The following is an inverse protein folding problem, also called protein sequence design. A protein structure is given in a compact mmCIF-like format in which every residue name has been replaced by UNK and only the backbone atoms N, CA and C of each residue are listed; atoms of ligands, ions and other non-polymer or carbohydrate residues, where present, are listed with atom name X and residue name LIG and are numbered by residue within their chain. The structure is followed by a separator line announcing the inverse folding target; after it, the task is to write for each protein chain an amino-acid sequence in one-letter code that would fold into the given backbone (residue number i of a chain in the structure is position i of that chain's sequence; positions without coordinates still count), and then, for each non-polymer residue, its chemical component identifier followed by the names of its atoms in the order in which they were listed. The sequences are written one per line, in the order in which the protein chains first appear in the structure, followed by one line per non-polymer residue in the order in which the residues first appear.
data_IF_514746830071
#
_entry.id   IF_514746830071
#
_cell.length_a   1.000
_cell.length_b   1.000
_cell.length_c   1.000
_cell.angle_alpha   90.00
_cell.angle_beta   90.00
_cell.angle_gamma   90.00
#
_symmetry.space_group_name_H-M   'P 1'
#
loop_
_entity.id
_entity.type
_entity.pdbx_description
1 polymer ?
#
# COMPACT_ATOMS: atom_id res chain seq x y z
N UNK A 1 15.94 17.70 14.07
CA UNK A 1 15.53 16.53 14.52
C UNK A 1 15.90 15.55 13.74
N UNK A 2 15.37 14.15 14.48
CA UNK A 2 15.45 12.94 13.56
C UNK A 2 14.63 12.04 14.05
N UNK A 3 13.83 11.38 13.52
CA UNK A 3 12.29 10.77 14.49
C UNK A 3 13.52 8.86 13.59
N UNK A 4 13.10 8.43 14.74
CA UNK A 4 13.88 6.87 14.66
C UNK A 4 12.72 5.71 14.13
N UNK A 5 12.50 5.15 13.16
CA UNK A 5 11.88 4.31 13.54
C UNK A 5 12.10 2.98 13.60
N UNK A 6 11.27 2.22 14.44
CA UNK A 6 11.56 0.76 14.71
C UNK A 6 11.01 0.04 14.43
N UNK A 7 11.37 -0.99 13.36
CA UNK A 7 9.91 -1.88 12.74
C UNK A 7 9.88 -3.25 14.05
N UNK A 8 8.45 -3.34 13.61
CA UNK A 8 7.76 -4.53 14.68
C UNK A 8 7.24 -5.10 13.21
N UNK A 9 7.26 -6.31 13.45
CA UNK A 9 6.21 -6.99 12.62
C UNK A 9 5.22 -7.68 13.59
N UNK A 10 3.91 -7.69 13.14
CA UNK A 10 2.68 -8.72 13.67
C UNK A 10 1.47 -9.27 12.68
N UNK A 11 2.22 -10.68 12.60
CA UNK A 11 1.28 -11.96 11.62
C UNK A 11 1.35 -10.92 10.34
N UNK A 12 0.50 -10.27 9.96
CA UNK A 12 0.20 -10.36 8.46
C UNK A 12 0.75 -8.29 8.04
N UNK A 13 0.85 -7.50 9.08
CA UNK A 13 1.02 -6.30 8.81
C UNK A 13 2.33 -6.02 9.22
N UNK A 14 3.16 -5.16 8.74
CA UNK A 14 3.83 -4.11 9.08
C UNK A 14 3.69 -3.04 10.50
N UNK A 15 4.22 -2.94 10.97
CA UNK A 15 3.99 -1.95 12.22
C UNK A 15 5.21 -1.01 12.30
N UNK A 16 5.18 -0.16 12.57
CA UNK A 16 6.25 0.74 12.88
C UNK A 16 6.02 1.54 14.05
N UNK A 17 7.15 1.28 14.82
CA UNK A 17 7.07 2.14 16.13
C UNK A 17 8.26 3.73 15.71
N UNK A 18 7.30 4.90 15.35
CA UNK A 18 8.21 6.15 15.71
C UNK A 18 8.11 7.10 16.92
N UNK A 19 9.41 6.84 17.08
CA UNK A 19 10.43 7.61 18.52
C UNK A 19 10.42 8.89 17.82
N UNK A 20 10.67 9.88 18.86
CA UNK A 20 11.13 11.85 18.90
C UNK A 20 10.95 11.52 20.33
N UNK A 21 12.34 12.71 20.68
CA UNK A 21 12.43 13.25 21.86
C UNK A 21 12.62 14.84 21.28
N UNK A 22 11.59 15.69 22.00
CA UNK A 22 11.73 17.65 22.07
C UNK A 22 11.81 17.75 22.99
N UNK A 23 12.42 18.89 22.82
CA UNK A 23 13.12 19.68 24.20
C UNK A 23 12.00 20.89 24.12
N UNK A 24 11.23 21.35 23.48
CA UNK A 24 10.02 22.61 23.40
C UNK A 24 8.54 22.20 24.07
N UNK A 25 8.49 22.70 24.33
CA UNK A 25 6.89 23.18 25.26
C UNK A 25 6.07 22.86 24.26
N UNK A 26 5.68 21.81 23.52
CA UNK A 26 5.27 21.13 22.80
C UNK A 26 3.46 20.81 23.35
N UNK A 27 2.05 20.71 22.87
CA UNK A 27 0.96 20.06 23.62
C UNK A 27 0.26 18.79 22.80
N UNK A 28 0.39 19.20 21.52
CA UNK A 28 0.13 18.64 20.65
C UNK A 28 1.11 17.96 19.28
N UNK A 29 0.62 16.61 18.99
CA UNK A 29 1.96 16.41 18.00
C UNK A 29 0.91 16.23 16.74
N UNK A 30 0.92 16.72 16.01
CA UNK A 30 -0.01 16.43 14.42
C UNK A 30 1.15 15.07 13.48
N UNK A 31 0.46 14.34 12.91
CA UNK A 31 1.25 12.88 12.30
C UNK A 31 0.77 13.20 10.87
N UNK A 32 1.76 13.38 9.49
CA UNK A 32 0.96 13.22 8.43
C UNK A 32 1.20 12.33 8.62
N UNK A 33 0.77 11.31 7.58
CA UNK A 33 1.26 10.13 6.59
C UNK A 33 0.97 10.23 4.90
N UNK A 34 1.78 9.37 4.09
CA UNK A 34 1.90 9.66 2.95
C UNK A 34 2.26 8.41 1.98
N UNK A 35 1.55 7.66 1.00
CA UNK A 35 1.94 6.61 0.65
C UNK A 35 1.56 6.96 -1.07
N UNK A 36 0.17 6.63 -1.11
CA UNK A 36 -0.95 7.18 -1.96
C UNK A 36 -2.15 7.93 -1.75
N UNK A 37 -2.33 7.99 -0.44
CA UNK A 37 -3.62 8.88 0.04
C UNK A 37 -2.79 9.69 1.32
N UNK A 38 -2.99 10.78 1.45
CA UNK A 38 -3.16 11.65 3.07
C UNK A 38 -3.56 11.57 3.93
N UNK A 39 -3.00 11.37 4.88
CA UNK A 39 -3.62 11.19 6.31
C UNK A 39 -3.40 11.56 7.39
N UNK A 40 -4.09 12.13 7.86
CA UNK A 40 -3.95 13.16 9.61
C UNK A 40 -4.30 12.62 10.30
N UNK A 41 -3.31 13.17 11.70
CA UNK A 41 -4.11 12.26 12.66
C UNK A 41 -3.31 13.74 14.21
N UNK A 42 -3.79 13.99 14.54
CA UNK A 42 -3.22 15.06 15.98
C UNK A 42 -3.34 13.55 17.08
N UNK A 43 -2.17 13.97 17.76
CA UNK A 43 -2.00 13.23 19.05
C UNK A 43 -1.88 13.70 20.51
N UNK A 44 -2.66 14.01 21.31
CA UNK A 44 -2.57 14.81 22.84
C UNK A 44 -0.98 14.09 23.43
N UNK A 45 -0.53 14.86 24.07
CA UNK A 45 0.66 14.33 24.72
C UNK A 45 0.22 14.71 26.21
N UNK A 46 0.36 13.60 26.97
CA UNK A 46 0.34 13.37 28.33
C UNK A 46 1.35 13.51 29.12
N UNK A 47 2.32 12.43 28.64
CA UNK A 47 3.86 12.86 28.88
C UNK A 47 4.89 13.23 28.01
N UNK A 48 5.08 14.53 28.20
CA UNK A 48 6.25 15.40 27.48
C UNK A 48 7.35 14.87 27.06
N UNK A 49 8.16 13.94 27.83
CA UNK A 49 9.64 13.39 27.42
C UNK A 49 9.25 12.13 26.27
N UNK A 50 8.56 11.65 25.86
CA UNK A 50 8.83 10.53 24.63
C UNK A 50 7.07 10.71 24.15
N UNK A 51 7.50 10.83 23.05
CA UNK A 51 6.57 10.44 21.85
C UNK A 51 6.66 8.91 21.22
N UNK A 52 5.78 8.32 21.04
CA UNK A 52 5.34 6.92 20.25
C UNK A 52 3.93 7.36 19.89
N UNK A 53 4.59 6.43 18.65
CA UNK A 53 3.48 6.41 17.93
C UNK A 53 3.67 4.81 16.60
N UNK A 54 2.59 4.65 17.29
CA UNK A 54 2.51 2.94 16.65
C UNK A 54 1.84 3.25 15.34
N UNK A 55 2.27 2.85 13.84
CA UNK A 55 1.13 2.51 12.95
C UNK A 55 0.95 1.22 12.32
N UNK A 56 -0.03 0.73 12.77
CA UNK A 56 -0.51 -0.33 12.52
C UNK A 56 -0.58 -0.42 10.31
N UNK A 57 -0.35 -1.99 9.93
CA UNK A 57 -1.38 -2.12 8.81
C UNK A 57 -0.71 -1.23 7.50
N UNK A 58 0.52 -1.10 7.66
CA UNK A 58 1.36 -0.93 6.67
C UNK A 58 1.51 -1.41 4.99
N UNK A 59 1.17 -1.93 4.47
CA UNK A 59 1.27 -2.60 2.82
C UNK A 59 3.10 -2.90 2.72
N UNK A 60 2.84 -3.92 2.37
CA UNK A 60 4.52 -4.57 1.84
C UNK A 60 5.00 -3.65 0.64
N UNK A 61 6.21 -3.38 0.28
CA UNK A 61 6.82 -2.86 -0.83
C UNK A 61 6.35 -1.73 -1.09
N UNK A 62 5.92 -0.54 -0.34
CA UNK A 62 5.56 1.03 -0.42
C UNK A 62 6.25 1.44 0.21
N UNK A 63 6.59 2.48 -0.35
CA UNK A 63 7.26 3.50 0.09
C UNK A 63 6.04 4.90 1.01
N UNK A 64 6.74 5.33 2.26
CA UNK A 64 6.05 6.35 2.74
C UNK A 64 7.01 7.45 3.16
N UNK A 65 6.58 8.13 3.27
CA UNK A 65 6.79 9.34 4.08
C UNK A 65 5.57 9.86 5.54
N UNK A 66 6.53 10.54 5.92
CA UNK A 66 5.85 10.38 8.05
C UNK A 66 6.72 12.02 8.11
N UNK A 67 5.44 13.13 8.06
CA UNK A 67 5.96 14.52 8.77
C UNK A 67 5.48 14.62 9.91
N UNK A 68 5.99 15.05 11.07
CA UNK A 68 5.17 15.38 12.29
C UNK A 68 5.79 16.80 12.75
N UNK A 69 5.20 17.76 13.54
CA UNK A 69 5.25 19.24 13.57
C UNK A 69 4.57 18.70 15.36
N UNK A 70 5.06 19.43 15.89
CA UNK A 70 4.45 19.92 17.47
C UNK A 70 3.87 21.38 17.12
N UNK A 71 2.50 21.32 17.98
CA UNK A 71 1.80 22.61 18.10
C UNK A 71 1.34 22.98 19.84
N UNK A 72 1.27 24.02 19.73
CA UNK A 72 0.96 24.75 20.51
C UNK A 72 -0.60 24.69 21.67
N UNK A 73 -1.00 24.63 22.33
CA UNK A 73 -2.15 24.37 22.89
C UNK A 73 -3.22 25.00 22.21
N UNK A 74 -2.88 26.14 21.86
CA UNK A 74 -4.10 27.07 21.06
C UNK A 74 -3.98 26.86 19.57
N UNK A 75 -3.41 26.10 19.14
CA UNK A 75 -2.61 26.07 17.83
C UNK A 75 -1.70 26.96 17.36
N UNK A 76 -1.59 27.90 17.62
CA UNK A 76 -1.22 29.32 16.73
C UNK A 76 0.67 29.37 16.96
N UNK A 77 1.24 28.13 17.48
CA UNK A 77 2.46 27.99 17.27
C UNK A 77 2.88 26.43 16.93
N UNK A 78 3.67 26.70 15.76
CA UNK A 78 4.11 24.84 14.95
C UNK A 78 5.10 25.01 14.97
N UNK A 79 6.13 23.95 15.34
CA UNK A 79 7.36 23.98 14.67
C UNK A 79 7.26 23.16 13.42
N UNK A 80 8.40 23.65 12.88
CA UNK A 80 8.61 22.68 11.43
C UNK A 80 8.57 21.05 11.53
N UNK A 81 8.03 20.83 9.97
CA UNK A 81 7.75 19.63 9.92
C UNK A 81 9.35 18.44 10.17
N UNK A 82 9.21 17.60 11.07
CA UNK A 82 10.26 16.63 10.33
C UNK A 82 10.01 15.22 9.75
N UNK A 83 10.37 15.21 8.58
CA UNK A 83 10.09 14.21 7.72
C UNK A 83 11.15 12.72 7.93
N UNK A 84 10.29 12.07 7.80
CA UNK A 84 11.25 10.17 7.51
C UNK A 84 10.13 9.62 6.39
N UNK A 85 11.59 9.26 6.00
CA UNK A 85 11.13 8.52 4.39
C UNK A 85 11.68 6.98 4.18
N UNK A 86 11.08 6.10 4.40
CA UNK A 86 11.10 4.64 4.49
C UNK A 86 10.49 4.14 3.70
N UNK A 87 10.74 3.15 3.26
CA UNK A 87 10.29 1.67 2.39
C UNK A 87 9.70 0.55 3.10
N UNK A 88 8.32 0.14 3.04
CA UNK A 88 8.41 -1.28 3.77
C UNK A 88 9.34 -2.34 2.81
N UNK A 89 9.41 -3.55 3.67
CA UNK A 89 10.18 -5.13 2.81
C UNK A 89 9.07 -5.52 2.22
N UNK A 90 9.30 -5.99 1.65
CA UNK A 90 8.65 -7.38 0.13
C UNK A 90 7.79 -8.06 1.32
N UNK A 91 6.79 -8.82 1.15
CA UNK A 91 6.23 -9.67 2.14
C UNK A 91 7.32 -11.15 1.60
N UNK A 92 7.37 -11.15 0.71
CA UNK A 92 8.31 -12.48 0.62
C UNK A 92 9.50 -12.36 1.11
N UNK A 93 10.27 -11.43 1.71
CA UNK A 93 11.61 -11.38 2.54
C UNK A 93 11.20 -12.06 3.86
N UNK A 94 9.92 -11.18 4.62
CA UNK A 94 9.66 -12.08 5.67
C UNK A 94 8.59 -13.61 5.42
N UNK A 95 8.42 -13.50 4.38
CA UNK A 95 7.16 -14.99 4.50
C UNK A 95 7.85 -15.95 3.11
N UNK A 96 8.63 -16.16 2.88
CA UNK A 96 9.43 -16.96 1.72
C UNK A 96 8.70 -17.92 1.28
N UNK A 97 8.24 -17.88 0.08
CA UNK A 97 7.41 -19.00 -0.72
C UNK A 97 5.98 -18.86 0.09
N UNK A 98 5.29 -18.26 0.77
CA UNK A 98 4.17 -18.37 1.68
C UNK A 98 2.93 -17.87 0.55
N UNK A 99 2.45 -18.45 -0.20
CA UNK A 99 1.17 -17.71 -0.69
C UNK A 99 -0.02 -17.30 0.14
N UNK A 100 -0.17 -18.32 1.43
CA UNK A 100 -1.60 -17.98 2.11
C UNK A 100 -1.02 -16.82 2.72
N UNK A 101 0.14 -16.31 3.29
CA UNK A 101 0.20 -14.89 3.41
C UNK A 101 0.67 -13.58 2.71
N UNK A 102 1.64 -13.61 1.40
CA UNK A 102 1.83 -13.32 0.30
C UNK A 102 1.04 -13.62 -0.45
N UNK A 103 0.65 -12.03 -1.32
CA UNK A 103 0.27 -12.08 -2.91
C UNK A 103 1.02 -12.07 -3.85
N UNK A 104 1.08 -13.42 -4.65
CA UNK A 104 1.94 -14.03 -5.66
C UNK A 104 2.29 -12.62 -6.72
N UNK A 105 3.39 -12.69 -7.30
CA UNK A 105 3.54 -11.33 -7.75
C UNK A 105 2.61 -11.35 -9.51
N UNK A 106 2.24 -10.25 -9.89
CA UNK A 106 1.67 -10.34 -11.49
C UNK A 106 2.31 -11.05 -12.27
N UNK A 107 1.46 -11.85 -13.15
CA UNK A 107 2.09 -12.55 -14.48
C UNK A 107 2.64 -11.58 -15.25
N UNK A 108 3.79 -12.12 -15.62
CA UNK A 108 4.60 -11.32 -16.98
C UNK A 108 4.37 -12.21 -18.41
N UNK A 109 5.04 -11.07 -19.02
CA UNK A 109 4.89 -11.37 -20.72
C UNK A 109 3.38 -11.24 -21.13
N UNK A 110 2.51 -10.97 -20.75
CA UNK A 110 1.23 -11.23 -21.10
C UNK A 110 1.01 -10.97 -22.44
N UNK A 111 0.68 -11.84 -23.53
CA UNK A 111 0.04 -11.43 -24.75
C UNK A 111 -1.29 -12.44 -25.03
N UNK A 112 -1.61 -11.74 -26.11
CA UNK A 112 -3.23 -11.80 -26.29
C UNK A 112 -3.38 -11.68 -27.47
N UNK A 113 -4.00 -13.17 -28.49
CA UNK A 113 -4.16 -12.97 -29.87
C UNK A 113 -5.80 -13.20 -29.64
N UNK A 114 -6.13 -12.70 -30.94
CA UNK A 114 -7.87 -12.28 -30.95
C UNK A 114 -7.85 -13.44 -32.36
N UNK A 115 -8.43 -14.01 -32.57
CA UNK A 115 -9.20 -14.64 -33.75
C UNK A 115 -10.78 -14.61 -34.24
N UNK A 116 -11.14 -13.88 -35.02
CA UNK A 116 -12.56 -13.53 -35.57
C UNK A 116 -13.07 -15.19 -35.88
N UNK A 117 -14.10 -15.41 -35.90
CA UNK A 117 -14.91 -16.85 -35.66
C UNK A 117 -16.18 -16.40 -36.50
N UNK A 118 -16.49 -16.18 -36.21
CA UNK A 118 -17.98 -15.29 -36.80
C UNK A 118 -18.52 -14.30 -36.37
N UNK A 119 -19.52 -14.23 -37.46
CA UNK A 119 -19.92 -12.05 -37.14
C UNK A 119 -20.08 -11.94 -35.54
N UNK A 120 -19.03 -10.84 -35.75
CA UNK A 120 -19.04 -10.13 -34.50
C UNK A 120 -18.65 -11.07 -32.71
N UNK A 121 -17.88 -12.06 -32.91
CA UNK A 121 -17.60 -13.40 -32.06
C UNK A 121 -15.92 -13.68 -32.58
N UNK A 122 -15.22 -13.79 -31.39
CA UNK A 122 -13.85 -13.30 -31.22
C UNK A 122 -13.17 -14.59 -30.32
N UNK A 123 -12.11 -15.44 -30.92
CA UNK A 123 -11.68 -16.50 -29.88
C UNK A 123 -10.75 -15.77 -29.12
N UNK A 124 -10.21 -15.49 -28.38
CA UNK A 124 -8.93 -14.47 -27.12
C UNK A 124 -8.51 -15.80 -26.63
N UNK A 125 -6.96 -15.57 -26.73
CA UNK A 125 -5.90 -16.79 -26.43
C UNK A 125 -5.35 -15.79 -25.59
N UNK A 126 -5.39 -15.91 -24.41
CA UNK A 126 -4.39 -15.04 -23.67
C UNK A 126 -2.88 -16.17 -22.75
N UNK A 127 -2.17 -15.82 -22.95
CA UNK A 127 -0.61 -16.18 -22.54
C UNK A 127 0.04 -15.40 -21.54
N UNK A 128 0.76 -15.80 -20.76
CA UNK A 128 1.89 -15.46 -19.87
C UNK A 128 2.69 -16.24 -19.50
N UNK A 129 3.80 -15.51 -19.20
CA UNK A 129 5.43 -16.61 -19.29
C UNK A 129 4.75 -16.77 -17.61
N UNK A 130 5.10 -18.49 -17.03
CA UNK A 130 5.21 -19.22 -16.24
C UNK A 130 5.79 -18.44 -14.51
N UNK A 131 4.89 -18.16 -13.45
CA UNK A 131 5.35 -17.50 -12.93
C UNK A 131 6.02 -18.46 -11.74
N UNK A 132 6.92 -17.50 -11.00
CA UNK A 132 8.30 -18.11 -9.82
C UNK A 132 6.97 -19.13 -8.86
N UNK A 133 6.22 -18.51 -8.76
CA UNK A 133 5.78 -18.58 -7.69
C UNK A 133 4.38 -19.20 -8.09
N UNK A 134 3.48 -20.27 -7.87
CA UNK A 134 2.48 -20.94 -8.71
C UNK A 134 1.52 -20.82 -8.01
N UNK A 135 0.27 -20.48 -8.18
CA UNK A 135 -0.92 -19.48 -7.64
C UNK A 135 -1.83 -20.79 -7.58
N UNK A 136 -2.93 -20.67 -6.87
CA UNK A 136 -3.63 -22.06 -7.44
C UNK A 136 -4.77 -21.85 -8.05
N UNK A 137 -4.79 -20.47 -8.64
CA UNK A 137 -5.44 -19.76 -9.58
C UNK A 137 -5.67 -18.64 -10.29
N UNK A 138 -5.83 -18.38 -11.83
CA UNK A 138 -5.68 -16.85 -12.13
C UNK A 138 -7.15 -16.12 -12.49
N UNK A 139 -6.92 -15.27 -12.50
CA UNK A 139 -8.60 -14.72 -13.24
C UNK A 139 -8.04 -13.52 -14.20
N UNK A 140 -9.13 -14.01 -15.47
CA UNK A 140 -8.75 -13.23 -16.27
C UNK A 140 -10.29 -12.48 -16.96
N UNK A 141 -10.29 -11.20 -16.78
CA UNK A 141 -11.19 -10.10 -16.90
C UNK A 141 -10.69 -9.50 -17.86
N UNK A 142 -11.81 -9.68 -18.83
CA UNK A 142 -12.00 -8.80 -20.43
C UNK A 142 -13.17 -7.45 -20.10
N UNK A 143 -12.40 -6.27 -20.81
CA UNK A 143 -13.46 -5.03 -20.72
C UNK A 143 -13.72 -4.80 -22.41
N UNK A 144 -15.10 -4.26 -22.77
CA UNK A 144 -14.97 -3.64 -23.66
C UNK A 144 -14.88 -2.32 -23.38
N UNK A 145 -13.59 -1.98 -24.59
CA UNK A 145 -13.39 -0.63 -24.81
C UNK A 145 -14.55 0.55 -25.18
N UNK A 146 -15.24 1.48 -24.54
CA UNK A 146 -15.89 2.22 -25.17
C UNK A 146 -15.31 3.42 -25.00
N UNK A 147 -14.69 4.28 -25.83
CA UNK A 147 -14.10 6.00 -25.65
C UNK A 147 -15.52 6.79 -25.15
N UNK A 148 -15.43 6.96 -24.25
CA UNK A 148 -16.64 7.80 -23.14
C UNK A 148 -17.61 6.89 -22.49
N UNK A 149 -17.63 7.41 -21.41
CA UNK A 149 -18.18 7.49 -20.18
C UNK A 149 -18.56 5.99 -19.28
N UNK A 150 -18.21 5.97 -18.36
CA UNK A 150 -18.36 5.14 -17.06
C UNK A 150 -20.02 5.23 -16.99
N UNK A 151 -20.58 4.53 -17.62
CA UNK A 151 -21.74 4.15 -17.52
C UNK A 151 -21.63 2.13 -17.01
N UNK A 152 -21.94 2.36 -15.81
CA UNK A 152 -22.00 1.04 -14.96
C UNK A 152 -22.70 -0.30 -15.51
N UNK A 153 -22.97 -0.44 -16.79
CA UNK A 153 -23.85 -1.35 -17.68
C UNK A 153 -22.76 -2.60 -17.73
N UNK A 154 -22.42 -3.49 -16.85
CA UNK A 154 -21.55 -4.22 -16.58
C UNK A 154 -21.43 -5.70 -17.53
N UNK A 155 -21.14 -5.15 -18.80
CA UNK A 155 -20.78 -6.08 -20.06
C UNK A 155 -19.62 -6.90 -19.55
N UNK A 156 -19.05 -7.36 -18.58
CA UNK A 156 -17.61 -7.76 -18.07
C UNK A 156 -18.25 -9.52 -18.26
N UNK A 157 -16.94 -10.02 -18.82
CA UNK A 157 -16.64 -11.53 -19.17
C UNK A 157 -15.23 -11.50 -17.97
N UNK A 158 -15.51 -12.63 -17.05
CA UNK A 158 -14.49 -13.43 -16.40
C UNK A 158 -14.33 -14.62 -16.31
N UNK A 159 -13.39 -15.72 -16.50
CA UNK A 159 -13.02 -16.49 -16.41
C UNK A 159 -11.85 -17.10 -15.37
N UNK A 160 -11.91 -17.98 -14.94
CA UNK A 160 -11.08 -18.21 -13.89
C UNK A 160 -9.91 -19.54 -14.01
N UNK A 161 -8.58 -19.61 -14.09
CA UNK A 161 -7.79 -20.36 -15.10
C UNK A 161 -6.70 -21.47 -14.12
N UNK A 162 -7.12 -22.55 -14.15
CA UNK A 162 -6.37 -23.30 -13.02
C UNK A 162 -4.66 -22.99 -12.92
N UNK A 163 -3.77 -23.20 -11.95
CA UNK A 163 -2.52 -22.87 -12.16
C UNK A 163 -1.71 -24.35 -12.36
#
# INVERSE_FOLDING_TARGET
MKPVFLEKIFRQHFSGLLTSFFTDRTCFYEVLRFSDVFYTTNIPIEEPEKFQYIWDSQKFGTNYSIAIMGKSKDQARQSNKAWLNFTTPDCFYYCPNDLTKCVPPKPENISVVVKPVMFSKYDVTVSWAKPVLQPTYFIVKAFKGNDHVLNDDDDTEEKIVEG
#
